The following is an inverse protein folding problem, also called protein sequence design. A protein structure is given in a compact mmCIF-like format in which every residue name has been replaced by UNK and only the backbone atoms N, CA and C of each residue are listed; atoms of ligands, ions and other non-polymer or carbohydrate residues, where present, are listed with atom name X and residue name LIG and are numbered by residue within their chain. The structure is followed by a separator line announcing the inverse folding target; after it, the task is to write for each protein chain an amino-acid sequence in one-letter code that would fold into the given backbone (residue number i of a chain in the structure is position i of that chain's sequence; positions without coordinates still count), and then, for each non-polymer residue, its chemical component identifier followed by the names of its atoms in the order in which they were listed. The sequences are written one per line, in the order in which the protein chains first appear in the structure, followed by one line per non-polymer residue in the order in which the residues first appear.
data_IF_302428899840
#
_entry.id   IF_302428899840
#
_cell.length_a   1.000
_cell.length_b   1.000
_cell.length_c   1.000
_cell.angle_alpha   90.00
_cell.angle_beta   90.00
_cell.angle_gamma   90.00
#
_symmetry.space_group_name_H-M   'P 1'
#
loop_
_entity.id
_entity.type
_entity.pdbx_description
1 polymer ?
#
# COMPACT_ATOMS: atom_id res chain seq x y z
N UNK A 1 -57.43 2.34 -42.76
CA UNK A 1 -57.96 3.69 -42.19
C UNK A 1 -56.72 4.59 -42.15
N UNK A 2 -57.17 5.76 -42.59
CA UNK A 2 -56.53 7.54 -42.30
C UNK A 2 -55.35 7.58 -41.79
N UNK A 3 -54.51 8.13 -41.54
CA UNK A 3 -54.00 9.39 -42.99
C UNK A 3 -52.46 9.49 -42.59
N UNK A 4 -52.19 10.18 -43.80
CA UNK A 4 -50.70 10.96 -44.28
C UNK A 4 -51.09 12.13 -43.40
N UNK A 5 -49.65 12.91 -43.00
CA UNK A 5 -49.53 14.42 -42.92
C UNK A 5 -47.93 14.40 -42.88
N UNK A 6 -47.60 14.91 -43.45
CA UNK A 6 -46.18 15.61 -44.09
C UNK A 6 -46.52 16.91 -43.36
N UNK A 7 -45.72 17.44 -42.93
CA UNK A 7 -44.93 18.97 -42.56
C UNK A 7 -43.48 18.95 -43.06
N UNK A 8 -43.19 19.70 -43.73
CA UNK A 8 -42.10 20.27 -44.46
C UNK A 8 -42.03 21.66 -43.50
N UNK A 9 -40.38 22.16 -43.26
CA UNK A 9 -40.66 23.40 -43.02
C UNK A 9 -38.51 23.69 -42.93
N UNK A 10 -38.71 24.44 -44.07
CA UNK A 10 -37.09 24.69 -44.38
C UNK A 10 -37.02 25.70 -43.14
N UNK A 11 -35.64 26.10 -42.60
CA UNK A 11 -34.82 27.19 -42.25
C UNK A 11 -33.71 27.74 -42.10
N UNK A 12 -33.49 28.23 -42.41
CA UNK A 12 -32.35 28.68 -41.88
C UNK A 12 -30.85 28.89 -41.58
N UNK A 13 -29.39 28.19 -42.33
CA UNK A 13 -28.44 28.71 -42.03
C UNK A 13 -27.76 29.39 -40.42
N UNK A 14 -27.27 29.24 -39.68
CA UNK A 14 -26.39 29.93 -39.05
C UNK A 14 -24.70 29.67 -39.10
N UNK A 15 -24.17 30.57 -39.62
CA UNK A 15 -22.71 30.22 -39.73
C UNK A 15 -22.24 31.13 -38.63
N UNK A 16 -21.81 30.14 -37.27
CA UNK A 16 -21.24 30.40 -35.93
C UNK A 16 -19.84 30.14 -36.07
N UNK A 17 -19.57 31.70 -36.39
CA UNK A 17 -17.72 31.80 -36.76
C UNK A 17 -17.34 31.22 -35.17
N UNK A 18 -16.42 29.87 -35.11
CA UNK A 18 -15.82 30.09 -34.57
C UNK A 18 -14.28 30.43 -34.43
N UNK A 19 -14.01 31.60 -33.41
CA UNK A 19 -13.01 31.94 -33.34
C UNK A 19 -12.28 31.02 -32.21
N UNK A 20 -11.66 30.01 -33.09
CA UNK A 20 -10.11 29.56 -32.30
C UNK A 20 -9.13 30.39 -31.35
N UNK A 21 -9.75 30.76 -29.89
CA UNK A 21 -8.76 31.16 -28.87
C UNK A 21 -7.29 29.93 -29.09
N UNK A 22 -6.60 30.72 -29.41
CA UNK A 22 -4.74 29.12 -29.50
C UNK A 22 -4.88 29.63 -28.21
N UNK A 23 -5.27 29.27 -27.14
CA UNK A 23 -3.91 29.06 -26.18
C UNK A 23 -3.44 28.14 -26.19
N UNK A 24 -1.85 28.69 -26.29
CA UNK A 24 -0.57 28.09 -26.37
C UNK A 24 -0.29 27.51 -25.23
N UNK A 25 -0.81 26.52 -24.50
CA UNK A 25 -0.72 25.83 -23.51
C UNK A 25 0.32 24.88 -23.75
N UNK A 26 1.84 25.02 -22.93
CA UNK A 26 2.74 24.01 -23.06
C UNK A 26 2.12 23.18 -22.22
N UNK A 27 1.57 21.89 -23.27
CA UNK A 27 1.80 20.84 -22.44
C UNK A 27 3.38 20.22 -21.98
N UNK A 28 3.20 20.24 -20.82
CA UNK A 28 4.15 19.16 -20.23
C UNK A 28 3.19 17.83 -20.04
N UNK A 29 4.21 17.40 -21.66
CA UNK A 29 3.53 15.99 -21.30
C UNK A 29 4.46 14.99 -20.12
N UNK A 30 3.41 14.63 -19.30
CA UNK A 30 4.07 14.26 -18.30
C UNK A 30 4.01 12.52 -18.90
N UNK A 31 5.32 12.34 -18.93
CA UNK A 31 6.16 10.98 -19.22
C UNK A 31 5.20 10.51 -18.67
N UNK A 32 4.50 9.39 -19.33
CA UNK A 32 3.65 8.20 -18.43
C UNK A 32 4.35 7.30 -18.29
N UNK A 33 5.49 7.18 -18.84
CA UNK A 33 6.10 6.12 -19.12
C UNK A 33 7.05 5.90 -17.19
N UNK A 34 7.25 4.96 -16.98
CA UNK A 34 7.67 4.47 -15.16
C UNK A 34 8.86 4.76 -15.15
N UNK A 35 9.30 5.66 -14.60
CA UNK A 35 10.90 6.03 -14.19
C UNK A 35 12.20 5.04 -14.39
N UNK A 36 13.26 5.18 -15.23
CA UNK A 36 13.86 4.23 -15.76
C UNK A 36 14.85 3.52 -14.70
N UNK A 37 14.94 4.07 -13.57
CA UNK A 37 16.13 3.83 -12.54
C UNK A 37 15.03 3.28 -11.66
N UNK A 38 13.51 3.54 -11.03
CA UNK A 38 12.58 2.54 -9.91
C UNK A 38 11.65 1.81 -10.80
N UNK A 39 11.58 2.18 -12.12
CA UNK A 39 10.13 1.26 -12.76
C UNK A 39 9.08 1.76 -11.86
N UNK A 40 8.80 2.89 -11.66
CA UNK A 40 7.32 3.19 -10.82
C UNK A 40 6.94 4.11 -11.71
N UNK A 41 5.98 4.47 -11.53
CA UNK A 41 4.55 5.45 -12.55
C UNK A 41 4.93 6.90 -11.64
N UNK A 42 4.40 7.57 -12.65
CA UNK A 42 4.21 9.00 -12.43
C UNK A 42 3.10 8.92 -11.21
N UNK A 43 1.94 8.42 -10.86
CA UNK A 43 1.44 8.64 -10.60
C UNK A 43 1.21 7.82 -8.99
N UNK A 44 1.93 6.69 -8.42
CA UNK A 44 2.68 6.01 -7.69
C UNK A 44 3.32 6.90 -6.97
N UNK A 45 4.64 8.02 -7.80
CA UNK A 45 5.47 8.50 -7.47
C UNK A 45 4.40 10.07 -6.74
N UNK A 46 3.64 10.68 -7.37
CA UNK A 46 2.70 11.61 -6.74
C UNK A 46 2.32 11.14 -5.29
N UNK A 47 1.47 9.72 -5.43
CA UNK A 47 0.76 9.20 -4.17
C UNK A 47 2.56 9.71 -3.24
N UNK A 48 3.61 8.64 -3.43
CA UNK A 48 4.28 9.12 -2.48
C UNK A 48 4.75 10.19 -2.11
N UNK A 49 4.79 11.32 -2.88
CA UNK A 49 5.55 12.30 -2.66
C UNK A 49 4.39 13.12 -1.37
N UNK A 50 2.85 12.57 -1.37
CA UNK A 50 2.00 13.04 -0.20
C UNK A 50 2.28 13.27 0.93
N UNK A 51 2.17 13.79 1.98
CA UNK A 51 2.70 14.16 3.42
C UNK A 51 1.83 12.67 4.29
N UNK A 52 2.83 12.43 5.25
CA UNK A 52 3.01 11.46 5.99
C UNK A 52 1.80 11.14 7.12
N UNK A 53 1.21 10.29 7.33
CA UNK A 53 0.17 10.05 8.44
C UNK A 53 0.92 10.30 9.62
N UNK A 54 0.81 11.24 10.89
CA UNK A 54 1.67 11.10 11.95
C UNK A 54 1.35 9.57 12.80
N UNK A 55 2.92 8.91 12.89
CA UNK A 55 2.97 8.29 14.02
C UNK A 55 3.02 6.35 12.82
N UNK A 56 3.14 6.91 11.15
CA UNK A 56 3.19 5.85 10.65
C UNK A 56 4.14 6.17 9.32
N UNK A 57 4.61 5.17 8.70
CA UNK A 57 5.61 5.61 7.17
C UNK A 57 4.76 5.67 6.11
N UNK A 58 3.47 5.49 6.17
CA UNK A 58 2.47 5.80 4.99
C UNK A 58 1.75 7.32 4.76
N UNK A 59 1.50 6.88 3.60
CA UNK A 59 1.51 9.07 3.30
C UNK A 59 -0.52 8.81 3.44
N UNK A 60 -1.02 9.84 3.96
CA UNK A 60 -2.35 10.45 3.53
C UNK A 60 -3.57 10.16 2.85
N UNK A 61 -3.01 9.49 1.85
CA UNK A 61 -3.86 8.72 0.68
C UNK A 61 -4.25 7.54 1.04
N UNK A 62 -3.13 6.63 2.00
CA UNK A 62 -3.64 5.34 2.24
C UNK A 62 -4.65 5.11 3.33
N UNK A 63 -5.47 4.12 3.32
CA UNK A 63 -6.24 3.67 3.83
C UNK A 63 -6.13 2.42 4.98
N UNK A 64 -5.00 1.59 4.52
CA UNK A 64 -4.19 0.90 5.22
C UNK A 64 -3.05 1.19 5.43
N UNK A 65 -1.90 0.98 5.82
CA UNK A 65 -0.64 0.73 6.17
C UNK A 65 0.08 -0.29 6.60
N UNK A 66 0.89 -0.88 5.63
CA UNK A 66 2.00 -1.73 6.28
C UNK A 66 3.19 -1.49 6.19
N UNK A 67 4.27 -1.48 7.61
CA UNK A 67 5.57 -1.26 7.65
C UNK A 67 5.81 -2.70 7.78
N UNK A 68 6.59 -3.42 6.78
CA UNK A 68 7.99 -4.50 6.87
C UNK A 68 8.73 -4.29 7.76
N UNK A 69 9.12 -3.48 7.96
CA UNK A 69 10.47 -3.17 9.22
C UNK A 69 9.92 -3.53 10.34
N UNK A 70 8.78 -2.99 10.22
CA UNK A 70 8.68 -2.94 12.05
C UNK A 70 7.68 -4.49 12.11
N UNK A 71 6.93 -4.70 11.12
CA UNK A 71 5.90 -5.73 11.15
C UNK A 71 4.76 -5.48 11.82
N UNK A 72 4.30 -4.05 11.37
CA UNK A 72 3.47 -3.46 11.91
C UNK A 72 1.82 -2.84 10.54
N UNK A 73 0.89 -2.73 11.35
CA UNK A 73 -0.22 -1.98 10.36
C UNK A 73 -0.91 -0.91 10.93
N UNK A 74 -1.53 -0.04 10.48
CA UNK A 74 -2.66 0.29 10.60
C UNK A 74 -3.81 0.72 9.51
N UNK A 75 -5.17 0.85 10.14
CA UNK A 75 -5.88 1.13 9.57
C UNK A 75 -6.55 3.28 9.86
N UNK A 76 -6.32 3.92 8.57
CA UNK A 76 -6.57 4.98 8.54
C UNK A 76 -7.59 5.27 7.91
N UNK A 77 -8.13 6.48 8.44
CA UNK A 77 -9.05 7.58 7.77
C UNK A 77 -9.06 9.11 8.07
N UNK A 78 -9.26 9.58 6.97
CA UNK A 78 -9.02 11.46 7.19
C UNK A 78 -7.68 12.34 7.88
N UNK A 79 -6.68 10.80 7.22
CA UNK A 79 -5.22 11.41 7.54
C UNK A 79 -5.04 11.05 9.46
N UNK A 80 -5.56 10.11 9.25
CA UNK A 80 -5.60 10.07 10.97
C UNK A 80 -5.51 8.25 11.21
N UNK A 81 -4.57 8.12 12.06
CA UNK A 81 -4.89 6.02 12.43
C UNK A 81 -6.34 6.09 13.54
N UNK A 82 -6.56 5.06 13.06
CA UNK A 82 -7.79 4.45 13.33
C UNK A 82 -8.16 3.29 14.11
N UNK A 83 -7.14 2.64 14.09
CA UNK A 83 -6.52 1.54 14.65
C UNK A 83 -5.18 1.45 14.35
N UNK A 84 -4.44 0.71 15.20
CA UNK A 84 -2.84 0.16 14.88
C UNK A 84 -2.39 0.88 16.08
N UNK A 85 -0.66 0.78 16.20
CA UNK A 85 -0.06 -0.54 15.55
C UNK A 85 -0.33 -1.20 16.23
N UNK A 86 -1.14 -2.53 15.47
CA UNK A 86 -0.84 -4.22 14.88
C UNK A 86 0.24 -4.84 14.86
N UNK A 87 0.31 -5.52 15.85
CA UNK A 87 1.36 -6.78 14.89
C UNK A 87 0.36 -7.67 13.59
N UNK A 88 1.87 -7.47 12.72
CA UNK A 88 1.10 -8.68 11.82
C UNK A 88 2.92 -9.92 11.49
N UNK A 89 2.62 -10.50 10.60
CA UNK A 89 3.38 -11.33 9.89
C UNK A 89 3.12 -10.93 8.47
N UNK A 90 4.60 -10.76 7.60
CA UNK A 90 4.39 -10.53 6.43
C UNK A 90 4.95 -12.01 5.74
N UNK A 91 4.80 -11.74 4.41
CA UNK A 91 6.19 -12.89 3.56
C UNK A 91 7.14 -13.53 4.09
N UNK A 92 7.37 -14.55 3.74
CA UNK A 92 8.96 -14.41 4.53
C UNK A 92 10.08 -14.32 2.99
N UNK A 93 11.61 -14.96 3.38
CA UNK A 93 12.22 -14.25 2.20
C UNK A 93 12.30 -14.87 1.14
N UNK A 94 11.26 -16.10 0.94
CA UNK A 94 11.16 -16.68 -0.23
C UNK A 94 9.99 -16.36 -1.00
N UNK A 95 9.05 -15.65 -0.27
CA UNK A 95 7.81 -15.62 -0.43
C UNK A 95 7.30 -14.20 -0.20
N UNK A 96 8.31 -13.36 -0.25
CA UNK A 96 7.65 -11.80 0.39
C UNK A 96 6.68 -11.11 -0.17
N UNK A 97 6.49 -10.38 0.64
CA UNK A 97 4.21 -9.25 0.16
C UNK A 97 5.91 -8.18 -0.42
N UNK A 98 5.03 -7.99 -1.63
CA UNK A 98 5.88 -6.96 -2.23
C UNK A 98 5.14 -5.31 -1.57
N UNK A 99 6.49 -4.49 -2.18
CA UNK A 99 6.04 -2.88 -1.53
C UNK A 99 5.19 -2.29 -2.85
N UNK A 100 4.73 -1.77 -2.19
CA UNK A 100 3.65 -0.92 -2.85
C UNK A 100 3.37 0.33 -2.72
N UNK A 101 3.09 1.31 -3.12
CA UNK A 101 2.69 2.92 -2.53
C UNK A 101 0.95 3.09 -3.14
N UNK A 102 0.52 2.38 -4.13
CA UNK A 102 -0.81 2.80 -4.92
C UNK A 102 -1.18 1.27 -5.24
N UNK A 103 -1.42 0.65 -3.92
CA UNK A 103 -2.04 -0.91 -4.08
C UNK A 103 -3.37 -0.60 -3.78
N UNK A 104 -4.70 -1.28 -4.09
CA UNK A 104 -5.80 -1.06 -3.69
C UNK A 104 -6.23 -2.60 -3.91
N UNK A 105 -7.50 -2.68 -3.09
CA UNK A 105 -8.43 -3.66 -2.16
C UNK A 105 -9.10 -3.96 -3.75
N UNK A 106 -9.42 -5.02 -4.09
CA UNK A 106 -9.65 -5.34 -5.51
C UNK A 106 -11.11 -6.40 -4.86
N UNK A 107 -10.90 -7.70 -4.08
CA UNK A 107 -11.79 -8.04 -2.96
C UNK A 107 -11.88 -8.52 -2.16
N UNK A 108 -12.97 -9.31 -1.53
CA UNK A 108 -12.94 -9.35 -0.09
C UNK A 108 -13.91 -10.71 0.02
N UNK A 109 -13.56 -11.28 0.39
CA UNK A 109 -14.42 -12.61 0.81
C UNK A 109 -13.79 -13.13 2.69
N UNK A 110 -15.04 -13.67 3.26
CA UNK A 110 -14.89 -14.07 4.88
C UNK A 110 -14.50 -14.89 4.90
N UNK A 111 -15.01 -16.35 4.15
CA UNK A 111 -14.68 -17.34 4.24
C UNK A 111 -13.61 -18.09 3.16
N UNK A 112 -13.05 -17.11 2.95
CA UNK A 112 -11.93 -17.38 1.82
C UNK A 112 -10.90 -19.10 2.36
N UNK A 113 -10.69 -20.07 0.91
CA UNK A 113 -10.09 -21.00 1.17
C UNK A 113 -8.87 -20.85 -0.33
N UNK A 114 -7.72 -21.12 0.58
CA UNK A 114 -6.38 -20.68 -0.26
C UNK A 114 -6.39 -21.92 -1.54
N UNK A 115 -6.08 -21.52 -2.69
CA UNK A 115 -5.54 -22.38 -3.92
C UNK A 115 -4.54 -22.64 -4.17
N UNK A 116 -3.46 -22.00 -3.22
CA UNK A 116 -2.02 -21.93 -3.86
C UNK A 116 -1.44 -23.20 -1.91
N UNK A 117 -2.12 -22.86 -1.11
CA UNK A 117 -1.41 -23.37 0.54
C UNK A 117 -2.53 -24.37 0.93
N UNK A 118 -2.00 -25.71 0.77
CA UNK A 118 -2.45 -27.00 1.62
C UNK A 118 -1.96 -27.59 2.76
N UNK A 119 -3.13 -27.64 3.80
CA UNK A 119 -2.74 -28.94 4.30
C UNK A 119 -3.58 -29.80 4.52
N UNK A 120 -2.84 -31.28 4.32
CA UNK A 120 -3.67 -33.04 4.15
C UNK A 120 -4.62 -32.81 3.44
N UNK A 121 -3.88 -31.65 2.01
CA UNK A 121 -5.28 -31.84 0.53
C UNK A 121 -6.45 -30.75 1.03
N UNK A 122 -6.28 -29.99 1.84
CA UNK A 122 -7.47 -28.87 1.81
C UNK A 122 -6.85 -28.05 1.76
N UNK A 123 -7.32 -26.95 0.99
CA UNK A 123 -6.89 -25.73 1.11
C UNK A 123 -6.64 -25.07 2.71
N UNK A 124 -6.02 -24.49 2.93
CA UNK A 124 -5.57 -23.53 4.46
C UNK A 124 -6.83 -22.46 4.03
N UNK A 125 -7.24 -22.72 4.95
CA UNK A 125 -8.63 -20.94 5.69
C UNK A 125 -7.58 -19.74 5.48
N UNK A 126 -8.28 -18.87 5.23
CA UNK A 126 -7.80 -17.30 5.05
C UNK A 126 -8.76 -16.51 5.59
N UNK A 127 -9.51 -16.58 6.59
CA UNK A 127 -10.77 -15.76 7.05
C UNK A 127 -10.98 -14.24 7.27
N UNK A 128 -11.73 -13.92 6.68
CA UNK A 128 -11.58 -12.07 6.83
C UNK A 128 -11.13 -11.79 5.73
N UNK A 129 -10.84 -12.45 4.64
CA UNK A 129 -9.70 -11.97 3.54
C UNK A 129 -9.95 -10.88 2.86
N UNK A 130 -9.03 -9.72 2.51
CA UNK A 130 -9.38 -8.67 1.94
C UNK A 130 -7.91 -8.21 1.36
N UNK A 131 -8.40 -8.77 0.05
CA UNK A 131 -7.29 -9.09 -1.38
C UNK A 131 -6.86 -7.02 -1.91
N UNK A 132 -5.39 -7.05 -2.28
CA UNK A 132 -4.99 -5.35 -2.64
C UNK A 132 -4.04 -5.51 -3.31
N UNK A 133 -3.40 -6.89 -3.93
CA UNK A 133 -2.29 -6.75 -4.63
C UNK A 133 -2.45 -8.45 -5.87
N UNK A 134 -1.91 -8.40 -6.59
CA UNK A 134 -2.02 -9.60 -7.85
C UNK A 134 -1.07 -10.92 -7.10
N UNK A 135 -1.42 -11.83 -7.31
CA UNK A 135 -0.84 -12.69 -6.89
C UNK A 135 -1.24 -13.30 -5.57
N UNK A 136 -2.77 -13.06 -5.27
CA UNK A 136 -3.94 -13.49 -4.20
C UNK A 136 -2.90 -12.96 -2.63
N UNK A 137 -2.29 -12.04 -2.99
CA UNK A 137 -2.20 -10.81 -1.55
C UNK A 137 -2.95 -10.26 -0.52
N UNK A 138 -3.27 -10.68 0.47
CA UNK A 138 -4.36 -10.28 1.19
C UNK A 138 -4.21 -10.11 2.52
N UNK A 139 -4.47 -8.92 3.26
CA UNK A 139 -4.71 -9.54 5.01
C UNK A 139 -6.22 -10.12 5.21
N UNK A 140 -5.36 -11.09 6.26
CA UNK A 140 -6.57 -12.31 6.60
C UNK A 140 -6.17 -12.45 7.85
N UNK A 141 -7.23 -13.11 8.40
CA UNK A 141 -6.61 -13.99 10.07
C UNK A 141 -5.66 -14.92 10.10
N UNK A 142 -4.70 -14.92 10.51
CA UNK A 142 -3.66 -15.86 10.62
C UNK A 142 -2.67 -15.86 11.86
N UNK A 143 -1.58 -16.55 12.24
CA UNK A 143 -0.62 -16.18 13.22
C UNK A 143 0.07 -14.93 13.22
N UNK A 144 0.35 -13.76 13.85
CA UNK A 144 1.29 -12.34 13.58
C UNK A 144 2.81 -12.59 13.76
N UNK A 145 2.89 -14.26 14.36
CA UNK A 145 4.40 -14.00 14.47
C UNK A 145 4.89 -15.45 13.81
N UNK A 146 4.28 -16.02 12.68
CA UNK A 146 4.34 -17.06 11.41
C UNK A 146 4.21 -16.08 10.33
N UNK A 147 5.55 -16.37 9.71
CA UNK A 147 5.76 -15.53 8.29
C UNK A 147 4.81 -15.93 7.09
N UNK A 148 4.17 -15.69 6.14
CA UNK A 148 3.06 -16.34 5.36
C UNK A 148 4.12 -16.39 3.77
N UNK A 149 3.38 -16.77 2.89
CA UNK A 149 3.63 -16.62 1.73
C UNK A 149 3.48 -15.34 0.96
N UNK A 150 2.63 -14.40 1.36
CA UNK A 150 3.19 -13.05 0.73
C UNK A 150 2.08 -12.10 1.21
N UNK A 151 0.89 -12.68 2.27
CA UNK A 151 -0.28 -11.96 2.65
C UNK A 151 0.06 -11.17 3.86
N UNK A 152 -0.46 -10.98 4.54
CA UNK A 152 -0.81 -9.92 5.74
C UNK A 152 -1.52 -10.36 6.76
N UNK A 153 -0.75 -11.55 7.52
CA UNK A 153 -1.30 -12.23 8.88
C UNK A 153 -1.76 -11.66 9.94
N UNK A 154 -3.69 -11.37 10.02
CA UNK A 154 -3.56 -10.45 11.43
C UNK A 154 -3.93 -11.25 12.47
N UNK A 155 -4.16 -10.63 13.43
CA UNK A 155 -4.80 -11.43 14.88
C UNK A 155 -6.58 -11.00 14.03
N UNK A 156 -7.11 -12.16 14.87
CA UNK A 156 -8.72 -12.24 14.60
C UNK A 156 -9.47 -10.95 14.59
N UNK A 157 -9.63 -10.77 15.59
CA UNK A 157 -9.65 -9.18 16.19
C UNK A 157 -9.34 -8.30 15.07
N UNK A 158 -8.12 -8.00 14.57
CA UNK A 158 -7.72 -7.32 14.10
C UNK A 158 -8.29 -7.62 12.35
N UNK A 159 -8.27 -8.89 11.57
CA UNK A 159 -8.86 -9.11 10.62
C UNK A 159 -9.99 -9.34 10.60
N UNK A 160 -10.92 -9.03 11.33
CA UNK A 160 -12.79 -8.54 11.46
C UNK A 160 -12.32 -6.90 10.90
N UNK A 161 -11.38 -6.37 12.03
CA UNK A 161 -11.82 -4.98 11.64
C UNK A 161 -10.69 -4.31 10.49
N UNK A 162 -10.00 -4.99 9.73
CA UNK A 162 -9.85 -4.80 7.99
C UNK A 162 -10.84 -4.91 7.30
N UNK A 163 -11.45 -6.39 7.42
CA UNK A 163 -12.59 -6.63 7.09
C UNK A 163 -13.69 -5.63 7.01
N UNK A 164 -14.22 -5.02 7.99
CA UNK A 164 -15.42 -4.23 8.05
C UNK A 164 -15.23 -2.99 7.80
N UNK A 165 -13.62 -2.99 7.73
CA UNK A 165 -13.11 -1.07 7.50
C UNK A 165 -13.19 -0.73 6.22
N UNK A 166 -12.29 -1.53 5.58
CA UNK A 166 -11.56 -1.39 4.30
C UNK A 166 -13.08 -1.63 2.93
N UNK A 167 -12.78 -1.23 2.17
CA UNK A 167 -13.90 -1.26 0.75
C UNK A 167 -13.14 -1.25 -0.58
N UNK A 168 -13.82 -2.28 -1.69
CA UNK A 168 -13.28 -2.34 -3.01
C UNK A 168 -12.89 -0.97 -3.28
N UNK A 169 -11.53 -1.10 -4.09
CA UNK A 169 -10.99 0.35 -4.62
C UNK A 169 -10.19 0.93 -3.06
N UNK A 170 -10.17 0.81 -1.85
CA UNK A 170 -9.16 1.59 -1.08
C UNK A 170 -7.95 1.18 -0.90
N UNK A 171 -7.28 2.25 -1.04
CA UNK A 171 -5.84 2.49 -1.25
C UNK A 171 -5.42 2.10 0.45
N UNK A 172 -4.04 0.94 0.06
CA UNK A 172 -3.25 0.62 0.59
C UNK A 172 -1.99 0.64 0.12
N UNK A 173 -1.26 0.84 1.64
CA UNK A 173 0.72 0.75 1.29
C UNK A 173 1.25 -0.56 1.71
N UNK A 174 2.62 -0.76 1.13
CA UNK A 174 2.86 -1.75 1.94
C UNK A 174 4.33 -0.77 1.49
N UNK A 175 5.44 -0.87 2.63
CA UNK A 175 6.22 0.17 2.74
C UNK A 175 7.54 -0.45 3.85
N UNK A 176 8.68 -0.25 3.44
CA UNK A 176 9.73 -0.17 4.42
C UNK A 176 10.18 0.88 5.13
N UNK A 177 9.83 1.58 6.77
CA UNK A 177 10.44 2.38 7.05
C UNK A 177 11.19 3.11 6.44
N UNK A 178 12.46 2.31 6.98
CA UNK A 178 13.81 2.90 6.95
C UNK A 178 14.33 2.95 5.19
N UNK A 179 13.40 2.87 4.01
CA UNK A 179 13.31 3.23 2.80
C UNK A 179 12.55 4.12 2.69
N UNK A 180 11.57 4.21 3.22
CA UNK A 180 10.63 5.81 2.72
C UNK A 180 11.01 6.77 3.23
N UNK A 181 11.79 6.91 4.87
CA UNK A 181 12.63 8.10 5.25
C UNK A 181 13.27 8.59 4.94
N UNK A 182 14.58 7.72 4.45
CA UNK A 182 15.67 7.92 4.04
C UNK A 182 14.90 8.66 2.31
N UNK A 183 14.46 8.11 1.83
CA UNK A 183 14.07 9.00 0.57
C UNK A 183 13.66 10.51 0.82
N UNK A 184 12.73 10.57 1.68
CA UNK A 184 12.29 11.62 2.07
C UNK A 184 13.32 13.00 3.22
N UNK A 185 14.47 12.59 3.28
CA UNK A 185 15.70 13.07 4.24
C UNK A 185 15.31 13.05 5.01
N UNK A 186 14.74 11.93 6.06
CA UNK A 186 14.20 12.14 7.24
C UNK A 186 14.97 10.79 7.95
N UNK A 187 15.42 11.32 9.54
CA UNK A 187 16.35 10.30 10.07
C UNK A 187 14.88 8.63 10.22
N UNK A 188 15.40 7.76 10.62
CA UNK A 188 15.00 6.69 10.86
C UNK A 188 15.18 6.39 12.07
N UNK A 189 15.07 6.23 13.56
CA UNK A 189 15.23 5.77 14.81
C UNK A 189 15.30 4.52 14.93
N UNK A 190 14.68 4.29 13.94
CA UNK A 190 14.69 2.62 14.43
C UNK A 190 13.32 2.17 14.23
N UNK A 191 12.66 0.42 14.16
CA UNK A 191 11.30 0.01 14.40
C UNK A 191 10.41 1.14 15.10
N UNK A 192 9.58 2.09 15.36
CA UNK A 192 8.86 2.98 16.09
C UNK A 192 8.22 2.21 17.19
N UNK A 193 8.35 1.07 17.62
CA UNK A 193 7.37 0.10 18.27
C UNK A 193 8.01 -1.28 18.66
N UNK A 194 9.57 -1.14 18.67
CA UNK A 194 9.98 -2.11 19.07
C UNK A 194 9.98 -3.53 18.51
N UNK A 195 10.36 -4.06 17.86
CA UNK A 195 10.91 -5.54 17.83
C UNK A 195 9.94 -6.25 17.68
N UNK A 196 8.59 -6.34 18.20
CA UNK A 196 7.57 -6.97 18.37
C UNK A 196 7.19 -7.77 16.54
N UNK A 197 7.37 -8.89 16.40
CA UNK A 197 7.39 -9.37 15.63
C UNK A 197 8.34 -10.06 14.64
N UNK A 198 9.74 -9.04 14.70
CA UNK A 198 11.30 -8.99 14.54
C UNK A 198 12.21 -9.56 15.32
N UNK A 199 11.63 -10.42 16.28
CA UNK A 199 12.42 -11.43 17.14
C UNK A 199 12.36 -12.47 16.32
N UNK A 200 11.48 -13.20 15.84
CA UNK A 200 11.04 -14.12 15.40
C UNK A 200 11.57 -14.13 14.19
N UNK A 201 11.19 -13.16 13.00
CA UNK A 201 12.10 -12.95 11.93
C UNK A 201 13.38 -12.67 11.81
N UNK A 202 14.34 -11.62 12.57
CA UNK A 202 15.70 -11.66 12.77
C UNK A 202 15.91 -13.14 13.60
N UNK A 203 15.92 -14.01 13.83
CA UNK A 203 16.10 -15.17 14.65
C UNK A 203 16.03 -16.05 13.02
N UNK A 204 15.25 -15.99 11.88
CA UNK A 204 15.25 -17.20 11.17
C UNK A 204 15.49 -16.05 9.79
N UNK A 205 15.99 -15.22 9.45
CA UNK A 205 16.39 -14.37 8.66
C UNK A 205 17.11 -13.78 9.05
N UNK A 206 17.95 -13.25 10.10
CA UNK A 206 18.90 -12.09 9.73
C UNK A 206 20.31 -12.47 9.84
N UNK A 207 20.53 -12.54 8.78
CA UNK A 207 22.08 -12.17 8.22
C UNK A 207 22.45 -11.07 8.46
N UNK A 208 23.69 -10.72 8.58
CA UNK A 208 24.46 -9.80 8.72
C UNK A 208 24.37 -8.02 7.94
N UNK A 209 23.61 -7.88 8.84
CA UNK A 209 23.58 -6.03 8.27
C UNK A 209 23.01 -5.12 9.73
N UNK A 210 23.32 -5.63 10.75
CA UNK A 210 23.64 -4.19 12.02
C UNK A 210 25.00 -3.69 11.72
N UNK A 211 24.90 -3.06 10.57
CA UNK A 211 26.05 -2.35 10.74
C UNK A 211 25.53 -0.63 11.56
N UNK A 212 25.32 -0.86 12.99
CA UNK A 212 25.08 0.28 13.66
C UNK A 212 26.77 0.17 13.86
N UNK A 213 27.34 1.33 13.33
CA UNK A 213 28.30 1.93 13.87
C UNK A 213 28.04 2.66 15.25
N UNK A 214 28.48 1.79 16.10
CA UNK A 214 28.98 2.51 17.94
C UNK A 214 30.43 3.21 17.48
N UNK A 215 30.23 4.18 17.22
CA UNK A 215 31.45 5.29 17.53
C UNK A 215 31.25 5.83 18.79
N UNK A 216 32.08 4.92 19.49
CA UNK A 216 32.60 5.18 21.18
C UNK A 216 33.64 6.29 21.24
N UNK A 217 33.19 7.38 20.47
CA UNK A 217 34.14 8.37 20.91
C UNK A 217 34.40 8.73 22.59
N UNK A 218 34.94 8.19 23.18
CA UNK A 218 35.24 8.37 24.44
C UNK A 218 37.40 9.60 24.18
N UNK A 219 36.48 10.61 24.25
CA UNK A 219 37.55 11.85 24.30
C UNK A 219 38.10 11.91 25.57
N UNK A 220 39.14 10.87 26.20
CA UNK A 220 39.50 11.59 27.64
C UNK A 220 40.81 12.94 26.76
N UNK A 221 40.76 13.89 26.83
CA UNK A 221 41.46 14.94 27.05
C UNK A 221 41.42 15.42 27.91
N UNK A 222 42.34 15.11 29.32
CA UNK A 222 42.71 16.65 30.57
C UNK A 222 44.01 15.80 30.94
N UNK A 223 44.82 16.71 30.68
CA UNK A 223 46.02 16.88 31.51
C UNK A 223 47.07 15.99 32.46
#
# INVERSE_FOLDING_TARGET
MRRRHAYGAVGLGVVTVTTSILLAGTAFAANTAPDPATGESAATAAVRSQALVPGTPCSVTAKACVDLDSQRAWLIQDGKVTRGPVNVASGGKTTPTPVGHDLHVYLKDIDHVSGESFTNGVGDPMPYSVFFEDGGIAFHEGNPEAASSGCIHLAADDAKAWYGYLQIGDSVQVVKASEEFAARGQSYDGPMYGAGGVRAWEAEHGGDNASGDSSDDSDSGDN
#
